data_IF_160656343925
#
_entry.id   IF_160656343925
#
_cell.length_a   1.000
_cell.length_b   1.000
_cell.length_c   1.000
_cell.angle_alpha   90.00
_cell.angle_beta   90.00
_cell.angle_gamma   90.00
#
_symmetry.space_group_name_H-M   'P 1'
#
loop_
_entity.id
_entity.type
_entity.pdbx_description
1 polymer ?
#
# COMPACT_ATOMS: atom_id res chain seq x y z
N UNK A 1 42.18 -12.90 12.15
CA UNK A 1 40.48 -12.73 13.00
C UNK A 1 39.67 -13.83 12.18
N UNK A 2 39.06 -14.57 12.94
CA UNK A 2 38.22 -15.67 11.78
C UNK A 2 37.14 -14.82 11.35
N UNK A 3 36.62 -15.26 10.11
CA UNK A 3 35.44 -14.08 9.81
C UNK A 3 34.33 -15.01 9.23
N UNK A 4 34.40 -16.18 10.16
CA UNK A 4 32.87 -17.08 10.70
C UNK A 4 31.66 -16.74 11.70
N UNK A 5 30.71 -17.40 11.66
CA UNK A 5 29.61 -17.55 12.21
C UNK A 5 28.87 -15.62 11.78
N UNK A 6 29.08 -15.30 10.72
CA UNK A 6 28.24 -14.38 10.30
C UNK A 6 27.05 -15.33 9.91
N UNK A 7 26.01 -15.41 11.03
CA UNK A 7 24.98 -16.28 11.14
C UNK A 7 23.91 -15.60 10.00
N UNK A 8 23.58 -16.16 9.32
CA UNK A 8 22.64 -16.18 8.28
C UNK A 8 21.62 -15.16 8.76
N UNK A 9 21.46 -14.31 8.99
CA UNK A 9 20.01 -12.82 9.05
C UNK A 9 19.43 -13.30 7.83
N UNK A 10 17.76 -13.08 8.25
CA UNK A 10 16.84 -13.34 7.12
C UNK A 10 17.07 -12.29 5.95
N UNK A 11 17.01 -12.84 5.10
CA UNK A 11 17.69 -11.87 3.01
C UNK A 11 16.24 -11.27 3.34
N UNK A 12 16.61 -10.46 2.35
CA UNK A 12 15.85 -9.41 1.59
C UNK A 12 14.26 -9.79 1.78
N UNK A 13 14.26 -10.57 0.97
CA UNK A 13 12.95 -11.21 0.49
C UNK A 13 12.14 -12.25 1.69
N UNK A 14 12.96 -12.76 2.28
CA UNK A 14 12.46 -13.35 3.45
C UNK A 14 11.84 -12.86 4.37
N UNK A 15 12.06 -11.80 4.65
CA UNK A 15 12.04 -10.69 6.00
C UNK A 15 10.78 -9.39 5.36
N UNK A 16 10.65 -9.37 3.56
CA UNK A 16 9.24 -8.95 3.31
C UNK A 16 8.27 -10.09 3.22
N UNK A 17 8.36 -11.36 3.15
CA UNK A 17 7.42 -12.32 2.69
C UNK A 17 7.07 -12.53 4.23
N UNK A 18 8.04 -12.22 5.28
CA UNK A 18 7.13 -12.96 6.45
C UNK A 18 6.73 -11.60 7.17
N UNK A 19 7.16 -10.60 6.79
CA UNK A 19 6.11 -8.78 7.09
C UNK A 19 4.68 -9.35 6.62
N UNK A 20 4.81 -9.56 4.97
CA UNK A 20 3.55 -9.94 4.49
C UNK A 20 2.91 -10.42 4.83
N UNK A 21 3.33 -11.62 5.41
CA UNK A 21 2.26 -12.32 6.05
C UNK A 21 1.98 -12.24 7.24
N UNK A 22 2.61 -11.75 8.13
CA UNK A 22 2.43 -11.45 9.50
C UNK A 22 1.08 -10.50 9.89
N UNK A 23 1.06 -9.22 8.54
CA UNK A 23 -0.24 -8.48 8.56
C UNK A 23 -1.01 -9.03 8.01
N UNK A 24 -1.07 -9.65 7.19
CA UNK A 24 -2.41 -10.77 6.23
C UNK A 24 -3.07 -11.45 7.74
N UNK A 25 -2.14 -12.22 8.40
CA UNK A 25 -2.56 -12.83 9.35
C UNK A 25 -3.31 -11.38 10.43
N UNK A 26 -3.26 -10.76 10.96
CA UNK A 26 -3.55 -9.83 11.68
C UNK A 26 -5.13 -9.17 11.27
N UNK A 27 -4.96 -8.98 9.90
CA UNK A 27 -5.87 -8.74 9.29
C UNK A 27 -6.97 -9.81 8.75
N UNK A 28 -7.08 -10.84 8.54
CA UNK A 28 -7.66 -12.26 9.01
C UNK A 28 -8.28 -12.55 10.68
N UNK A 29 -7.11 -11.86 11.18
CA UNK A 29 -8.14 -12.85 12.66
C UNK A 29 -8.54 -10.70 13.15
N UNK A 30 -7.98 -9.98 12.38
CA UNK A 30 -9.04 -8.87 12.75
C UNK A 30 -10.52 -9.05 11.95
N UNK A 31 -10.83 -9.47 10.90
CA UNK A 31 -12.46 -9.46 10.11
C UNK A 31 -12.78 -10.90 10.69
N UNK A 32 -11.90 -11.62 11.15
CA UNK A 32 -12.96 -12.80 11.56
C UNK A 32 -13.37 -12.29 13.10
N UNK A 33 -12.62 -11.77 14.15
CA UNK A 33 -13.56 -11.42 15.74
C UNK A 33 -13.89 -10.67 15.10
N UNK A 34 -13.93 -9.61 14.59
CA UNK A 34 -15.09 -8.54 14.12
C UNK A 34 -16.19 -9.17 13.86
N UNK A 35 -16.26 -10.17 12.78
CA UNK A 35 -17.48 -11.17 12.22
C UNK A 35 -18.21 -11.62 13.32
N UNK A 36 -17.57 -12.40 14.03
CA UNK A 36 -18.14 -12.79 15.19
C UNK A 36 -18.79 -12.21 16.44
N UNK A 37 -17.85 -10.61 16.35
CA UNK A 37 -18.46 -10.28 17.89
C UNK A 37 -19.78 -9.05 17.22
N UNK A 38 -20.01 -9.99 16.16
CA UNK A 38 -21.73 -9.06 15.71
C UNK A 38 -21.35 -8.19 14.29
N UNK A 39 -20.33 -7.87 13.58
CA UNK A 39 -20.47 -6.93 12.68
C UNK A 39 -20.71 -7.00 11.46
N UNK A 40 -21.77 -8.01 11.26
CA UNK A 40 -21.97 -8.88 10.20
C UNK A 40 -22.36 -10.48 9.88
N UNK A 41 -22.50 -10.21 8.37
CA UNK A 41 -22.20 -12.34 8.13
C UNK A 41 -21.02 -12.05 7.78
N UNK A 42 -19.92 -12.47 8.73
CA UNK A 42 -18.95 -13.41 8.27
C UNK A 42 -18.83 -13.73 6.48
N UNK A 43 -18.04 -13.42 5.68
CA UNK A 43 -17.89 -13.84 4.35
C UNK A 43 -16.81 -14.16 3.87
N UNK A 44 -16.03 -15.35 3.70
CA UNK A 44 -14.62 -15.64 3.82
C UNK A 44 -14.12 -14.95 2.41
N UNK A 45 -15.42 -15.06 1.10
CA UNK A 45 -15.31 -14.85 0.14
C UNK A 45 -14.74 -13.50 -0.41
N UNK A 46 -15.73 -12.59 0.61
CA UNK A 46 -15.29 -10.96 0.49
C UNK A 46 -13.55 -10.53 0.51
N UNK A 47 -13.01 -10.73 1.87
CA UNK A 47 -11.62 -11.14 2.34
C UNK A 47 -10.94 -11.37 0.67
N UNK A 48 -11.12 -12.50 0.37
CA UNK A 48 -10.09 -13.03 -1.24
C UNK A 48 -10.20 -11.69 -2.23
N UNK A 49 -11.44 -10.57 -1.99
CA UNK A 49 -11.32 -9.31 -2.85
C UNK A 49 -10.75 -8.28 -2.29
N UNK A 50 -10.42 -8.23 -0.86
CA UNK A 50 -9.58 -7.49 -0.21
C UNK A 50 -8.30 -7.76 -0.36
N UNK A 51 -8.15 -9.34 0.04
CA UNK A 51 -6.50 -9.59 0.00
C UNK A 51 -5.62 -8.82 -1.09
N UNK A 52 -5.70 -8.52 -2.53
CA UNK A 52 -5.18 -7.73 -3.13
C UNK A 52 -4.43 -5.91 -3.42
N UNK A 53 -5.33 -5.23 -2.54
CA UNK A 53 -5.30 -3.96 -2.06
C UNK A 53 -4.55 -3.98 -0.74
N UNK A 54 -4.73 -5.28 0.13
CA UNK A 54 -3.77 -4.87 1.63
C UNK A 54 -2.75 -5.15 0.69
N UNK A 55 -2.35 -6.27 0.08
CA UNK A 55 -0.80 -6.68 -0.14
C UNK A 55 -0.22 -5.36 -0.95
N UNK A 56 -0.93 -4.64 -1.62
CA UNK A 56 -0.38 -3.69 -2.40
C UNK A 56 -0.20 -2.00 -1.38
N UNK A 57 -1.10 -2.46 -0.38
CA UNK A 57 -0.72 -1.46 0.99
C UNK A 57 0.31 -1.42 1.52
N UNK A 58 0.59 -2.50 2.11
CA UNK A 58 1.54 -3.14 2.70
C UNK A 58 3.03 -3.64 2.36
N UNK A 59 2.75 -3.80 1.22
CA UNK A 59 4.02 -4.21 0.29
C UNK A 59 5.20 -2.92 0.81
N UNK A 60 4.81 -1.26 0.76
CA UNK A 60 6.03 -0.11 1.07
C UNK A 60 6.53 -0.44 2.71
N UNK A 61 5.79 -1.01 3.49
CA UNK A 61 6.40 -1.30 5.06
C UNK A 61 7.20 -2.59 4.86
N UNK A 62 6.81 -3.56 3.99
CA UNK A 62 7.65 -4.92 4.37
C UNK A 62 8.87 -4.73 3.58
N UNK A 63 9.11 -3.71 2.46
CA UNK A 63 10.30 -2.78 1.74
C UNK A 63 11.38 -2.55 3.10
N UNK A 64 10.29 -1.65 3.82
CA UNK A 64 11.13 -1.00 5.19
C UNK A 64 11.85 -2.45 5.69
N UNK A 65 11.48 -3.39 6.45
CA UNK A 65 11.69 -4.64 7.41
C UNK A 65 12.68 -5.09 6.17
N UNK A 66 12.30 -5.32 5.31
CA UNK A 66 13.46 -5.80 4.13
C UNK A 66 14.78 -5.06 4.05
N UNK A 67 14.66 -3.82 4.03
CA UNK A 67 15.94 -2.94 4.13
C UNK A 67 16.86 -2.75 5.03
N UNK A 68 15.70 -2.95 6.04
CA UNK A 68 16.27 -2.73 8.09
C UNK A 68 16.79 -4.19 8.03
N UNK A 69 16.83 -5.42 7.56
CA UNK A 69 17.46 -6.51 7.79
C UNK A 69 18.53 -6.40 6.77
N UNK A 70 18.49 -6.22 5.51
CA UNK A 70 19.42 -6.53 4.58
C UNK A 70 20.77 -5.30 5.04
N UNK A 71 20.45 -3.98 5.40
CA UNK A 71 21.46 -2.86 5.90
C UNK A 71 22.74 -3.28 5.36
N UNK A 72 23.27 -4.97 6.19
CA UNK A 72 25.05 -4.90 6.48
C UNK A 72 25.20 -5.78 4.90
N UNK A 73 24.70 -6.38 4.76
CA UNK A 73 24.86 -7.20 3.32
C UNK A 73 24.67 -6.40 1.91
N UNK A 74 23.56 -5.75 1.58
CA UNK A 74 22.93 -5.09 0.73
C UNK A 74 23.77 -3.56 0.19
N UNK A 75 24.40 -3.14 -0.48
CA UNK A 75 24.62 -1.99 -1.29
C UNK A 75 23.23 -1.26 -1.78
N UNK A 76 23.44 -0.04 -1.73
CA UNK A 76 21.95 0.91 -1.80
C UNK A 76 21.21 0.80 -2.96
N UNK A 77 22.22 0.81 -4.15
CA UNK A 77 21.41 0.17 -5.55
C UNK A 77 21.01 -0.93 -5.84
N UNK A 78 21.67 -1.87 -5.33
CA UNK A 78 20.96 -3.39 -4.79
C UNK A 78 19.61 -3.40 -4.22
N UNK A 79 19.55 -3.01 -3.10
CA UNK A 79 18.56 -2.56 -2.33
C UNK A 79 17.68 -1.35 -3.10
N UNK A 80 17.62 -0.47 -3.82
CA UNK A 80 16.91 0.22 -4.47
C UNK A 80 16.07 -0.47 -5.79
N UNK A 81 16.90 -1.14 -6.03
CA UNK A 81 16.18 -2.10 -7.52
C UNK A 81 15.04 -3.42 -6.41
N UNK A 82 15.87 -3.79 -5.54
CA UNK A 82 14.14 -4.53 -4.90
C UNK A 82 13.46 -3.98 -4.36
N UNK A 83 13.46 -2.80 -3.95
CA UNK A 83 11.99 -1.69 -3.65
C UNK A 83 11.27 -1.50 -4.66
N UNK A 84 12.39 -0.74 -6.07
CA UNK A 84 11.58 -0.58 -7.14
C UNK A 84 10.79 -1.96 -7.86
N UNK A 85 10.84 -3.06 -7.89
CA UNK A 85 10.19 -4.42 -7.83
C UNK A 85 8.60 -4.43 -7.33
N UNK A 86 9.78 -4.44 -5.84
CA UNK A 86 8.68 -3.53 -4.55
C UNK A 86 7.39 -3.27 -4.87
N UNK A 87 7.52 -1.61 -5.64
CA UNK A 87 6.71 -0.89 -6.15
C UNK A 87 6.34 -1.01 -7.01
N UNK A 88 6.62 -1.53 -8.36
CA UNK A 88 5.97 -2.99 -9.42
C UNK A 88 4.78 -3.19 -8.66
N UNK A 89 5.02 -4.42 -8.05
CA UNK A 89 4.06 -5.11 -7.79
C UNK A 89 2.81 -4.45 -6.60
N UNK A 90 3.15 -3.32 -5.82
CA UNK A 90 2.40 -2.53 -5.32
C UNK A 90 1.48 -2.05 -5.86
N UNK A 91 2.11 -1.16 -7.49
CA UNK A 91 1.37 -0.80 -8.34
C UNK A 91 0.00 -1.55 -8.83
N UNK A 92 0.74 -2.55 -9.31
CA UNK A 92 -0.22 -3.35 -10.18
C UNK A 92 -1.31 -3.98 -9.14
N UNK A 93 -1.16 -4.46 -7.90
CA UNK A 93 -1.94 -4.77 -6.80
C UNK A 93 -3.09 -3.30 -6.46
N UNK A 94 -2.75 -2.35 -6.59
CA UNK A 94 -3.51 -1.27 -5.96
C UNK A 94 -4.37 -0.63 -7.18
N UNK A 95 -3.57 -0.51 -8.29
CA UNK A 95 -4.30 -0.09 -9.74
C UNK A 95 -5.06 -1.17 -10.71
N UNK A 96 -4.70 -2.38 -10.23
CA UNK A 96 -5.33 -3.27 -11.24
C UNK A 96 -6.03 -4.53 -10.58
N UNK A 97 -5.17 -5.03 -9.38
CA UNK A 97 -5.76 -6.33 -8.90
C UNK A 97 -6.68 -6.12 -7.63
N UNK A 98 -7.24 -5.28 -6.79
CA UNK A 98 -8.22 -4.71 -6.36
C UNK A 98 -9.45 -4.03 -7.01
N UNK A 99 -9.02 -3.04 -7.71
CA UNK A 99 -10.63 -2.23 -8.86
C UNK A 99 -10.69 -3.43 -9.10
N UNK A 100 -10.08 -4.44 -10.21
CA UNK A 100 -11.08 -5.57 -10.71
C UNK A 100 -11.28 -7.09 -9.86
N UNK A 101 -11.05 -6.85 -8.20
CA UNK A 101 -11.62 -7.70 -7.58
C UNK A 101 -13.32 -7.55 -6.79
N UNK A 102 -12.83 -6.51 -6.42
CA UNK A 102 -13.93 -5.11 -5.86
C UNK A 102 -15.62 -5.56 -6.99
N UNK A 103 -14.93 -5.30 -8.15
CA UNK A 103 -15.94 -5.30 -9.32
C UNK A 103 -16.69 -6.70 -9.37
N UNK A 104 -15.59 -7.61 -9.73
CA UNK A 104 -15.88 -9.44 -9.50
C UNK A 104 -17.41 -9.55 -8.21
N UNK A 105 -16.73 -8.69 -7.17
CA UNK A 105 -17.30 -9.32 -6.20
C UNK A 105 -18.81 -8.39 -6.16
N UNK A 106 -18.76 -6.93 -6.36
CA UNK A 106 -20.25 -6.75 -7.35
C UNK A 106 -21.27 -7.05 -8.06
N UNK A 107 -20.26 -7.84 -9.28
CA UNK A 107 -20.72 -8.71 -9.79
C UNK A 107 -21.57 -9.81 -9.21
N UNK A 108 -20.82 -10.60 -8.32
CA UNK A 108 -21.28 -11.44 -7.59
C UNK A 108 -22.48 -11.46 -6.54
N UNK A 109 -23.12 -9.95 -6.52
CA UNK A 109 -24.15 -9.50 -5.79
C UNK A 109 -25.46 -9.07 -6.16
N UNK A 110 -25.14 -9.50 -7.86
CA UNK A 110 -26.71 -8.82 -8.95
C UNK A 110 -26.54 -7.32 -8.73
N UNK A 111 -25.94 -6.63 -8.17
CA UNK A 111 -25.80 -4.79 -8.49
C UNK A 111 -25.28 -4.84 -10.08
N UNK A 112 -26.62 -3.48 -9.73
CA UNK A 112 -26.53 -2.44 -11.22
C UNK A 112 -24.75 -2.29 -11.43
N UNK A 113 -24.02 -2.77 -11.92
CA UNK A 113 -22.32 -2.29 -12.72
C UNK A 113 -22.88 -1.19 -13.20
N UNK A 114 -23.75 -1.14 -14.20
CA UNK A 114 -23.86 0.00 -15.51
C UNK A 114 -24.30 1.17 -14.50
N UNK A 115 -24.71 1.57 -13.40
CA UNK A 115 -25.06 2.63 -12.59
C UNK A 115 -23.55 2.80 -11.88
N UNK A 116 -23.21 1.84 -11.26
CA UNK A 116 -22.37 1.80 -10.00
C UNK A 116 -21.21 2.05 -10.96
N UNK A 117 -20.54 1.53 -12.00
CA UNK A 117 -19.22 1.38 -12.91
C UNK A 117 -19.74 1.72 -14.05
N UNK A 118 -19.68 2.55 -15.11
CA UNK A 118 -20.19 3.08 -16.24
C UNK A 118 -19.22 2.89 -17.10
N UNK A 119 -18.15 3.44 -16.31
CA UNK A 119 -16.42 2.74 -17.22
C UNK A 119 -15.48 1.89 -16.70
N UNK A 120 -16.71 0.30 -16.23
CA UNK A 120 -15.76 -0.17 -15.73
C UNK A 120 -15.28 -0.26 -14.46
N UNK A 121 -14.73 -1.91 -13.76
CA UNK A 121 -13.75 -1.62 -12.82
C UNK A 121 -13.04 -0.04 -12.62
N UNK A 122 -12.26 0.42 -11.57
CA UNK A 122 -11.90 1.60 -11.33
C UNK A 122 -10.57 1.75 -11.17
N UNK A 123 -9.96 1.02 -12.45
CA UNK A 123 -8.69 1.11 -13.09
C UNK A 123 -7.87 2.17 -13.41
N UNK A 124 -6.46 2.73 -13.67
CA UNK A 124 -6.10 4.17 -14.55
C UNK A 124 -6.94 3.98 -15.91
N UNK A 125 -6.89 3.38 -16.71
CA UNK A 125 -7.98 3.46 -17.67
C UNK A 125 -9.35 3.73 -17.66
N UNK A 126 -10.16 3.15 -16.87
CA UNK A 126 -11.43 3.75 -16.74
C UNK A 126 -11.56 5.00 -16.07
N UNK A 127 -10.44 5.48 -14.93
CA UNK A 127 -10.71 7.02 -14.40
C UNK A 127 -9.93 8.10 -14.71
N UNK A 128 -9.26 7.63 -16.56
CA UNK A 128 -8.88 8.50 -17.11
C UNK A 128 -10.37 8.62 -18.17
N UNK A 129 -10.99 7.96 -18.57
CA UNK A 129 -12.15 7.71 -19.72
C UNK A 129 -12.90 8.69 -18.48
N UNK A 130 -13.53 8.22 -17.76
CA UNK A 130 -14.60 8.71 -16.38
C UNK A 130 -13.86 10.34 -16.86
N UNK A 131 -12.81 10.46 -16.38
CA UNK A 131 -12.24 12.22 -16.07
C UNK A 131 -12.22 12.81 -17.50
N UNK A 132 -12.35 12.42 -18.52
CA UNK A 132 -12.52 12.68 -19.97
C UNK A 132 -14.45 12.92 -19.96
N UNK A 133 -14.94 12.15 -20.06
CA UNK A 133 -16.44 12.18 -20.04
C UNK A 133 -16.54 13.59 -18.76
N UNK A 134 -16.40 13.64 -17.54
CA UNK A 134 -16.99 14.75 -16.55
C UNK A 134 -16.29 16.01 -17.42
N UNK A 135 -14.98 16.40 -17.78
CA UNK A 135 -14.42 17.48 -18.65
C UNK A 135 -15.31 17.61 -19.51
N UNK A 136 -15.37 16.90 -20.76
CA UNK A 136 -16.72 17.11 -21.27
C UNK A 136 -17.67 17.66 -21.06
N UNK A 137 -18.52 16.98 -20.04
CA UNK A 137 -19.75 16.93 -19.49
C UNK A 137 -19.67 17.44 -18.28
N UNK A 138 -19.35 18.64 -17.63
CA UNK A 138 -18.84 19.09 -16.46
C UNK A 138 -20.19 19.25 -15.36
N UNK A 139 -20.52 18.81 -14.35
CA UNK A 139 -21.89 18.74 -13.62
C UNK A 139 -22.43 20.46 -13.07
N UNK A 140 -23.54 20.64 -12.78
CA UNK A 140 -23.78 21.95 -12.39
C UNK A 140 -23.00 21.73 -11.31
N UNK A 141 -22.59 21.54 -10.35
CA UNK A 141 -22.65 21.70 -8.74
C UNK A 141 -20.83 21.61 -8.78
N UNK A 142 -19.97 21.15 -9.97
CA UNK A 142 -18.32 21.28 -9.65
C UNK A 142 -18.23 21.04 -10.90
N UNK A 143 -16.76 21.55 -11.36
CA UNK A 143 -16.26 22.08 -12.45
C UNK A 143 -14.48 21.82 -12.59
N UNK A 144 -13.50 21.05 -13.01
CA UNK A 144 -11.93 20.97 -12.79
C UNK A 144 -11.52 22.52 -13.46
N UNK A 145 -12.46 23.28 -13.94
CA UNK A 145 -11.67 24.65 -14.57
C UNK A 145 -11.37 25.35 -13.57
N UNK A 146 -9.67 25.53 -13.70
CA UNK A 146 -8.89 26.44 -13.03
C UNK A 146 -9.10 28.04 -12.81
N UNK A 147 -10.45 28.27 -13.18
CA UNK A 147 -10.75 29.60 -12.84
C UNK A 147 -11.70 29.19 -11.51
N UNK A 148 -12.26 28.48 -11.02
CA UNK A 148 -12.82 28.46 -9.56
C UNK A 148 -12.50 26.99 -8.95
N UNK A 149 -11.07 27.08 -8.51
CA UNK A 149 -10.41 26.33 -8.06
C UNK A 149 -11.17 25.90 -6.46
N UNK A 150 -12.10 26.42 -5.92
CA UNK A 150 -12.72 25.96 -4.62
C UNK A 150 -14.20 25.75 -4.78
N UNK A 151 -14.84 25.97 -6.26
CA UNK A 151 -15.90 24.98 -6.40
C UNK A 151 -16.23 23.97 -6.49
N UNK A 152 -15.07 23.08 -6.11
CA UNK A 152 -14.48 21.84 -6.18
C UNK A 152 -14.05 21.42 -7.74
N UNK A 153 -14.37 20.24 -8.00
CA UNK A 153 -14.84 18.73 -7.91
C UNK A 153 -13.62 18.47 -6.62
N UNK A 154 -14.08 17.68 -5.82
CA UNK A 154 -12.51 16.99 -5.04
C UNK A 154 -11.98 16.49 -6.25
N UNK A 155 -10.76 16.32 -6.32
CA UNK A 155 -10.20 16.71 -7.48
C UNK A 155 -10.01 14.79 -7.60
N UNK A 156 -10.95 13.92 -7.27
CA UNK A 156 -10.55 12.45 -6.50
C UNK A 156 -10.26 11.51 -7.78
N UNK A 157 -10.90 11.81 -9.00
CA UNK A 157 -10.10 11.02 -10.58
C UNK A 157 -8.57 11.29 -10.02
N UNK A 158 -7.99 12.28 -10.42
CA UNK A 158 -6.73 12.84 -10.26
C UNK A 158 -5.98 11.79 -8.81
N UNK A 159 -6.54 12.10 -7.95
CA UNK A 159 -6.35 11.70 -6.26
C UNK A 159 -6.44 10.27 -6.98
N UNK A 160 -7.28 9.42 -6.84
CA UNK A 160 -7.18 7.97 -7.11
C UNK A 160 -6.38 7.48 -8.31
N UNK A 161 -5.84 8.46 -9.30
CA UNK A 161 -4.92 8.39 -10.36
C UNK A 161 -3.39 7.67 -10.30
N UNK A 162 -3.24 9.10 -8.96
CA UNK A 162 -1.97 8.89 -8.08
C UNK A 162 -1.93 8.18 -7.19
N UNK A 163 -2.83 7.94 -6.18
CA UNK A 163 -2.64 7.31 -4.87
C UNK A 163 -1.84 6.27 -5.54
N UNK A 164 -2.58 5.36 -6.55
CA UNK A 164 -1.60 4.04 -6.58
C UNK A 164 -0.18 4.03 -6.59
N UNK A 165 -0.14 4.85 -7.41
CA UNK A 165 1.51 5.35 -7.70
C UNK A 165 2.65 5.82 -6.40
N UNK A 166 1.66 6.95 -5.90
CA UNK A 166 2.32 7.34 -4.31
C UNK A 166 2.80 6.11 -3.72
N UNK A 167 1.46 6.00 -3.64
CA UNK A 167 1.69 4.61 -2.63
C UNK A 167 2.83 3.24 -3.02
N UNK A 168 2.71 2.94 -4.20
CA UNK A 168 3.95 2.32 -4.97
C UNK A 168 5.01 2.66 -4.70
N UNK A 169 5.44 4.10 -4.91
CA UNK A 169 6.59 4.61 -5.09
C UNK A 169 6.99 5.02 -3.77
N UNK A 170 6.13 4.58 -2.63
CA UNK A 170 6.97 5.02 -1.10
C UNK A 170 7.45 4.03 -0.96
N UNK A 171 7.43 2.81 -1.55
CA UNK A 171 7.92 1.65 -1.64
C UNK A 171 9.78 1.56 -1.51
N UNK A 172 10.05 2.30 -3.00
CA UNK A 172 11.84 2.88 -2.13
C UNK A 172 12.24 3.73 -1.39
N UNK A 173 10.99 5.07 -1.21
CA UNK A 173 11.40 5.79 0.15
C UNK A 173 11.61 4.75 1.41
N UNK A 174 10.81 3.46 1.85
CA UNK A 174 10.17 2.90 2.56
C UNK A 174 11.56 1.71 2.89
N UNK A 175 11.95 1.35 1.72
CA UNK A 175 13.41 0.45 1.79
C UNK A 175 14.37 1.81 1.40
N UNK A 176 14.95 2.90 1.47
CA UNK A 176 15.61 3.47 1.54
C UNK A 176 16.05 4.05 3.36
N UNK A 177 14.52 3.93 3.75
CA UNK A 177 15.08 4.58 5.41
C UNK A 177 15.13 3.57 5.81
N UNK A 178 14.24 2.13 5.61
CA UNK A 178 15.10 0.83 6.55
C UNK A 178 16.31 0.84 6.71
N UNK A 179 16.78 0.80 5.07
CA UNK A 179 18.53 0.68 5.14
C UNK A 179 19.34 1.22 5.99
N UNK A 180 19.04 2.57 5.99
CA UNK A 180 19.40 3.76 6.88
C UNK A 180 19.26 3.97 8.40
N UNK A 181 17.71 3.14 8.91
CA UNK A 181 17.74 2.95 10.31
C UNK A 181 18.56 1.68 10.47
N UNK A 182 18.73 0.26 9.88
CA UNK A 182 19.47 -0.49 10.06
C UNK A 182 21.04 -0.13 9.91
N UNK A 183 21.79 0.53 9.46
CA UNK A 183 23.12 1.47 9.86
C UNK A 183 23.10 2.14 10.83
N UNK A 184 21.92 3.18 11.55
CA UNK A 184 22.08 4.14 12.48
C UNK A 184 21.71 3.46 13.62
N UNK A 185 21.25 2.04 14.00
CA UNK A 185 20.72 1.58 14.84
C UNK A 185 21.83 0.67 15.31
N UNK A 186 22.89 -0.15 14.61
CA UNK A 186 23.89 -1.21 14.65
C UNK A 186 24.65 -0.66 16.14
N UNK A 187 25.31 0.52 15.89
CA UNK A 187 25.59 0.72 17.00
C UNK A 187 24.84 0.87 18.73
N UNK A 188 24.17 0.45 18.70
CA UNK A 188 23.07 0.56 19.99
C UNK A 188 22.97 -1.06 20.53
N UNK A 189 22.78 -1.22 21.95
CA UNK A 189 22.80 -2.48 22.98
C UNK A 189 21.79 -3.19 22.01
N UNK A 190 21.33 -4.52 21.83
CA UNK A 190 20.80 -5.38 21.54
C UNK A 190 19.18 -5.05 21.95
N UNK A 191 18.68 -4.79 23.30
CA UNK A 191 17.35 -4.19 23.23
C UNK A 191 17.23 -2.73 22.97
N UNK A 192 17.99 -1.96 23.12
CA UNK A 192 17.91 -1.07 22.76
C UNK A 192 17.72 -0.28 21.21
N UNK A 193 18.52 -1.38 20.42
CA UNK A 193 18.60 -1.35 18.58
C UNK A 193 17.42 -2.41 18.34
N UNK A 194 16.44 -3.16 19.15
CA UNK A 194 15.20 -3.65 18.76
C UNK A 194 13.81 -2.63 19.14
N UNK A 195 14.29 -1.75 20.23
CA UNK A 195 13.22 -0.73 20.35
C UNK A 195 12.84 0.81 19.71
N UNK A 196 14.15 0.81 19.00
CA UNK A 196 14.70 2.33 18.27
C UNK A 196 13.95 1.76 16.89
N UNK A 197 14.29 0.52 16.58
CA UNK A 197 13.32 -0.27 15.29
C UNK A 197 12.03 -0.49 14.84
N UNK A 198 11.56 -0.65 16.15
CA UNK A 198 10.08 -0.76 16.05
C UNK A 198 9.26 1.02 16.23
N UNK A 199 10.20 1.69 16.69
CA UNK A 199 9.64 3.21 16.92
C UNK A 199 9.64 4.17 15.74
N UNK A 200 10.90 3.87 15.11
CA UNK A 200 10.77 4.22 13.58
C UNK A 200 10.02 3.41 12.83
N UNK A 201 9.71 2.69 12.96
CA UNK A 201 8.62 1.38 11.86
C UNK A 201 7.64 1.93 11.97
N UNK A 202 6.88 2.29 13.63
CA UNK A 202 5.79 2.62 13.74
C UNK A 202 6.01 4.29 13.63
N UNK A 203 6.29 5.04 13.81
CA UNK A 203 6.30 6.20 13.15
C UNK A 203 6.02 6.74 11.48
N UNK A 204 6.97 5.57 10.51
CA UNK A 204 7.01 5.66 9.50
C UNK A 204 5.71 5.45 9.10
N UNK A 205 4.89 4.42 9.65
CA UNK A 205 3.73 3.72 9.33
C UNK A 205 2.55 4.82 9.78
N UNK A 206 2.37 5.79 10.83
CA UNK A 206 1.80 6.82 11.64
C UNK A 206 2.17 7.70 10.78
N UNK A 207 3.41 8.22 9.75
CA UNK A 207 3.37 9.38 9.45
C UNK A 207 2.58 9.15 7.81
N UNK A 208 2.78 8.27 7.26
CA UNK A 208 2.20 7.40 6.08
C UNK A 208 0.89 7.32 5.80
N UNK A 209 0.57 6.96 7.17
CA UNK A 209 -1.46 6.84 6.85
C UNK A 209 -1.96 8.02 7.63
N UNK A 210 -1.20 8.94 7.96
CA UNK A 210 -1.66 10.39 8.19
C UNK A 210 -1.84 11.23 6.95
N UNK A 211 -0.63 10.98 6.06
CA UNK A 211 -0.26 12.00 4.85
C UNK A 211 -1.21 11.22 3.74
N UNK A 212 -2.27 9.84 3.87
CA UNK A 212 -2.78 9.62 2.94
C UNK A 212 -4.26 9.84 3.40
N UNK A 213 -4.32 10.18 4.76
CA UNK A 213 -5.95 10.58 5.18
C UNK A 213 -5.88 11.97 4.55
N UNK A 214 -4.86 13.09 5.20
CA UNK A 214 -4.87 14.21 5.04
C UNK A 214 -4.77 14.32 2.83
N UNK A 215 -4.87 13.38 2.45
CA UNK A 215 -4.83 13.55 1.04
C UNK A 215 -6.38 12.88 0.07
N UNK A 216 -6.92 12.71 1.15
CA UNK A 216 -8.28 11.61 0.44
C UNK A 216 -9.85 12.89 0.89
N UNK A 217 -9.50 13.77 1.64
CA UNK A 217 -10.15 14.61 1.95
C UNK A 217 -10.26 15.87 0.78
#
# INVERSE_FOLDING_TARGET
MRSEDRKSGLGFTASVAISVAGVLLLLLVHQFVSGFLGGGIWRPREVLFELPGWIGLFLPFAAFVGGLAAHAVLSVGSMVKRAAMIAVVSYFLLAYGSPMAFYRDYASREADLTALYPFGPPTPRALLAQRSAVEANPPQTYSFRVGRPLEHPPNWLTYLLHRAIVIAGFSVLAGLLGHRSGKLTTGLSPPDRRNARWALGLASSIAFFLAEAAGGE
#
